data_IF_407010494685
#
_entry.id   IF_407010494685
#
_cell.length_a   1.000
_cell.length_b   1.000
_cell.length_c   1.000
_cell.angle_alpha   90.00
_cell.angle_beta   90.00
_cell.angle_gamma   90.00
#
_symmetry.space_group_name_H-M   'P 1'
#
loop_
_entity.id
_entity.type
_entity.pdbx_description
1 polymer ?
#
# COMPACT_ATOMS: atom_id res chain seq x y z
N UNK A 1 -32.13 -8.59 12.14
CA UNK A 1 -30.72 -9.03 12.93
C UNK A 1 -30.32 -8.17 13.52
N UNK A 2 -30.29 -8.66 14.84
CA UNK A 2 -29.45 -7.11 15.91
C UNK A 2 -28.21 -7.72 15.63
N UNK A 3 -27.01 -6.31 15.49
CA UNK A 3 -25.99 -6.38 15.55
C UNK A 3 -25.32 -6.88 17.21
N UNK A 4 -24.31 -7.66 17.23
CA UNK A 4 -24.09 -8.04 18.48
C UNK A 4 -22.40 -8.08 18.59
N UNK A 5 -21.70 -7.40 19.11
CA UNK A 5 -20.24 -7.40 18.69
C UNK A 5 -19.63 -8.55 19.33
N UNK A 6 -18.23 -8.85 18.99
CA UNK A 6 -17.84 -9.82 19.13
C UNK A 6 -18.00 -11.07 18.62
N UNK A 7 -19.23 -11.66 17.69
CA UNK A 7 -20.00 -12.60 17.18
C UNK A 7 -17.88 -12.78 15.97
N UNK A 8 -17.36 -13.99 16.00
CA UNK A 8 -16.51 -14.21 15.22
C UNK A 8 -16.93 -14.45 13.74
N UNK A 9 -18.40 -14.90 13.64
CA UNK A 9 -19.24 -14.94 12.20
C UNK A 9 -19.83 -13.73 11.73
N UNK A 10 -19.45 -12.51 12.51
CA UNK A 10 -20.24 -11.64 12.36
C UNK A 10 -19.14 -9.61 12.02
N UNK A 11 -17.81 -10.93 12.13
CA UNK A 11 -16.90 -9.57 11.58
C UNK A 11 -16.96 -8.91 9.93
N UNK A 12 -17.20 -8.05 9.73
CA UNK A 12 -17.45 -7.50 8.61
C UNK A 12 -15.64 -8.48 7.59
N UNK A 13 -15.99 -9.22 6.68
CA UNK A 13 -15.18 -9.49 5.58
C UNK A 13 -13.66 -8.66 5.24
N UNK A 14 -14.09 -6.93 5.74
CA UNK A 14 -13.48 -5.59 5.00
C UNK A 14 -13.72 -4.73 6.81
N UNK A 15 -13.05 -4.93 7.35
CA UNK A 15 -12.95 -3.53 8.52
C UNK A 15 -12.69 -2.10 7.59
N UNK A 16 -13.46 -1.55 7.89
CA UNK A 16 -12.75 -0.20 7.28
C UNK A 16 -11.88 0.63 8.27
N UNK A 17 -10.57 0.56 7.69
CA UNK A 17 -9.66 1.04 8.41
C UNK A 17 -9.74 2.69 8.07
N UNK A 18 -10.14 3.49 9.26
CA UNK A 18 -10.01 4.83 9.60
C UNK A 18 -8.99 5.14 9.63
N UNK A 19 -7.66 5.77 8.94
CA UNK A 19 -6.76 6.50 9.10
C UNK A 19 -6.63 7.55 9.39
N UNK A 20 -6.50 8.27 10.70
CA UNK A 20 -6.28 9.39 10.95
C UNK A 20 -5.17 10.37 10.20
N UNK A 21 -5.61 11.37 9.38
CA UNK A 21 -4.27 11.95 8.62
C UNK A 21 -3.75 12.61 9.22
N UNK A 22 -2.60 12.68 9.81
CA UNK A 22 -1.64 13.47 10.41
C UNK A 22 -1.04 13.88 9.45
N UNK A 23 -0.03 14.86 9.83
CA UNK A 23 0.99 15.46 9.08
C UNK A 23 2.24 14.61 8.60
N UNK A 24 2.01 13.87 9.20
CA UNK A 24 3.16 12.76 9.15
C UNK A 24 2.79 11.66 8.26
N UNK A 25 1.17 11.50 7.97
CA UNK A 25 1.19 10.22 7.28
C UNK A 25 0.60 10.87 5.74
N UNK A 26 0.33 12.21 5.64
CA UNK A 26 0.34 13.46 4.29
C UNK A 26 1.68 13.41 3.69
N UNK A 27 2.22 13.42 4.51
CA UNK A 27 3.93 14.01 3.90
C UNK A 27 4.43 12.36 3.33
N UNK A 28 4.00 11.03 3.82
CA UNK A 28 4.18 9.81 3.67
C UNK A 28 3.80 9.50 2.26
N UNK A 29 2.56 9.84 1.92
CA UNK A 29 1.41 9.79 1.36
C UNK A 29 1.75 10.85 -0.10
N UNK A 30 2.68 11.67 0.32
CA UNK A 30 3.20 13.00 -0.73
C UNK A 30 4.51 11.93 -1.49
N UNK A 31 5.39 11.13 -0.73
CA UNK A 31 6.59 10.39 -0.99
C UNK A 31 5.99 9.51 -1.78
N UNK A 32 5.31 8.50 -1.41
CA UNK A 32 4.68 7.53 -2.31
C UNK A 32 4.13 8.11 -3.76
N UNK A 33 3.45 8.90 -3.78
CA UNK A 33 3.04 9.62 -4.76
C UNK A 33 4.23 9.62 -5.99
N UNK A 34 5.42 9.84 -5.51
CA UNK A 34 6.45 10.08 -6.42
C UNK A 34 7.51 8.97 -6.33
N UNK A 35 7.37 7.96 -5.75
CA UNK A 35 8.68 7.24 -5.17
C UNK A 35 8.13 5.64 -5.60
N UNK A 36 6.65 5.25 -5.82
CA UNK A 36 5.74 3.83 -5.25
C UNK A 36 4.86 3.46 -6.77
N UNK A 37 5.16 2.26 -7.14
CA UNK A 37 4.10 1.88 -7.70
C UNK A 37 3.33 0.83 -7.14
N UNK A 38 1.89 0.61 -7.62
CA UNK A 38 1.56 -0.57 -7.43
C UNK A 38 1.15 -1.84 -8.42
N UNK A 39 1.24 -2.81 -8.14
CA UNK A 39 1.23 -3.97 -9.13
C UNK A 39 0.49 -5.50 -8.55
N UNK A 40 -0.34 -5.28 -10.06
CA UNK A 40 -1.31 -6.17 -9.61
C UNK A 40 -0.89 -7.60 -11.05
N UNK A 41 -1.48 -8.62 -9.97
CA UNK A 41 -0.98 -9.95 -11.06
C UNK A 41 -2.58 -10.39 -11.50
N UNK A 42 -2.92 -10.87 -12.75
CA UNK A 42 -3.98 -11.67 -12.70
C UNK A 42 -4.67 -12.96 -11.78
N UNK A 43 -5.59 -13.12 -11.19
CA UNK A 43 -6.01 -13.50 -10.25
C UNK A 43 -5.98 -15.97 -10.38
N UNK A 44 -5.84 -15.43 -12.06
CA UNK A 44 -5.62 -16.90 -12.82
C UNK A 44 -4.45 -17.16 -13.40
N UNK A 45 -3.38 -16.06 -13.16
CA UNK A 45 -1.98 -15.86 -13.81
C UNK A 45 -1.09 -16.97 -12.75
N UNK A 46 0.26 -16.71 -13.07
CA UNK A 46 0.94 -16.84 -12.04
C UNK A 46 1.29 -15.83 -11.16
N UNK A 47 1.81 -16.18 -10.06
CA UNK A 47 1.62 -15.41 -8.57
C UNK A 47 3.22 -15.65 -8.46
N UNK A 48 4.10 -14.36 -8.92
CA UNK A 48 5.29 -14.54 -8.09
C UNK A 48 5.56 -14.09 -7.01
N UNK A 49 6.93 -14.28 -6.52
CA UNK A 49 7.30 -14.02 -5.27
C UNK A 49 7.91 -12.65 -5.26
N UNK A 50 7.86 -11.29 -4.16
CA UNK A 50 8.37 -10.62 -3.95
C UNK A 50 9.95 -10.44 -4.78
N UNK A 51 10.49 -11.62 -4.87
CA UNK A 51 11.79 -11.44 -5.14
C UNK A 51 12.36 -11.19 -6.79
N UNK A 52 10.93 -12.30 -7.35
CA UNK A 52 10.98 -12.36 -8.42
C UNK A 52 10.18 -11.04 -9.50
N UNK A 53 9.46 -10.57 -8.44
CA UNK A 53 8.82 -9.04 -9.14
C UNK A 53 10.14 -7.86 -8.95
N UNK A 54 10.62 -7.77 -7.40
CA UNK A 54 12.21 -6.82 -7.61
C UNK A 54 12.86 -7.54 -8.73
N UNK A 55 13.34 -8.46 -9.19
CA UNK A 55 14.26 -8.96 -10.39
C UNK A 55 13.63 -8.42 -11.65
N UNK A 56 12.51 -9.02 -11.59
CA UNK A 56 11.25 -8.43 -13.47
C UNK A 56 11.63 -7.04 -13.32
N UNK A 57 11.79 -6.03 -12.19
CA UNK A 57 11.82 -4.99 -12.34
C UNK A 57 13.23 -4.15 -13.01
N UNK A 58 14.04 -5.22 -12.18
CA UNK A 58 15.89 -4.45 -12.06
C UNK A 58 15.92 -4.50 -13.44
N UNK A 59 15.18 -6.14 -13.93
CA UNK A 59 16.04 -6.52 -15.49
C UNK A 59 15.31 -5.72 -16.85
N UNK A 60 13.95 -5.73 -16.12
CA UNK A 60 13.05 -4.96 -17.70
C UNK A 60 13.25 -3.56 -17.60
N UNK A 61 13.76 -2.88 -16.37
CA UNK A 61 13.34 -1.34 -16.24
C UNK A 61 15.21 -0.70 -15.98
N UNK A 62 15.75 -1.49 -16.31
CA UNK A 62 17.26 -1.89 -16.02
C UNK A 62 17.58 -0.67 -14.64
N UNK A 63 16.59 -1.06 -13.22
CA UNK A 63 17.08 -0.14 -12.52
C UNK A 63 18.00 -1.26 -11.50
N UNK A 64 18.99 -0.61 -10.68
CA UNK A 64 19.47 -1.38 -9.54
C UNK A 64 18.68 -2.00 -8.70
N UNK A 65 18.71 -3.56 -8.41
CA UNK A 65 17.99 -4.18 -7.51
C UNK A 65 18.10 -3.61 -6.16
N UNK A 66 19.11 -2.75 -5.78
CA UNK A 66 19.01 -2.28 -4.46
C UNK A 66 18.31 -0.60 -4.13
N UNK A 67 17.94 -0.27 -5.19
CA UNK A 67 17.25 0.81 -5.13
C UNK A 67 15.31 0.37 -5.25
N UNK A 68 15.44 -0.79 -5.48
CA UNK A 68 13.98 -1.28 -5.62
C UNK A 68 13.62 -1.80 -4.33
N UNK A 69 12.49 -1.04 -3.55
CA UNK A 69 12.00 -2.27 -2.40
C UNK A 69 10.44 -2.76 -2.59
N UNK A 70 10.03 -3.86 -2.64
CA UNK A 70 9.21 -4.53 -2.87
C UNK A 70 8.34 -5.33 -1.51
N UNK A 71 7.31 -5.04 -1.72
CA UNK A 71 6.23 -5.53 -0.42
C UNK A 71 5.32 -6.06 -1.12
N UNK A 72 4.48 -6.78 0.13
CA UNK A 72 3.21 -7.56 -0.79
C UNK A 72 2.19 -6.29 0.04
N UNK A 73 1.25 -6.08 -0.86
CA UNK A 73 0.20 -5.26 -0.33
C UNK A 73 -1.09 -5.99 -0.48
N UNK A 74 -2.11 -5.30 -0.16
CA UNK A 74 -3.27 -5.31 -0.61
C UNK A 74 -4.48 -4.28 -0.34
N UNK A 75 -5.41 -3.82 -1.97
CA UNK A 75 -5.65 -5.24 -2.24
C UNK A 75 -5.02 -5.58 -3.49
N UNK A 76 -4.47 -5.08 -3.80
CA UNK A 76 -3.01 -5.50 -5.15
C UNK A 76 -2.07 -6.45 -4.70
N UNK A 77 -1.23 -6.92 -5.37
CA UNK A 77 -0.31 -8.11 -4.89
C UNK A 77 0.66 -7.45 -4.16
N UNK A 78 1.62 -6.31 -5.26
CA UNK A 78 2.50 -5.86 -4.36
C UNK A 78 2.49 -4.24 -4.70
N UNK A 79 3.10 -4.01 -3.55
CA UNK A 79 4.07 -2.66 -3.48
C UNK A 79 5.50 -2.25 -3.66
N UNK A 80 5.66 -1.62 -5.00
CA UNK A 80 7.03 -1.77 -5.13
C UNK A 80 7.40 0.43 -5.20
N UNK A 81 8.22 -0.05 -4.13
CA UNK A 81 9.06 1.61 -3.56
C UNK A 81 10.46 1.73 -4.53
N UNK A 82 10.95 2.88 -4.76
CA UNK A 82 11.84 3.23 -5.56
C UNK A 82 12.73 4.65 -4.83
N UNK A 83 14.37 4.01 -4.62
CA UNK A 83 14.95 4.84 -4.53
C UNK A 83 14.39 6.29 -4.74
N UNK A 84 14.48 6.86 -5.82
CA UNK A 84 14.45 7.72 -6.78
C UNK A 84 13.08 7.88 -7.79
N UNK A 85 12.48 9.23 -7.82
CA UNK A 85 11.04 9.26 -8.74
C UNK A 85 11.56 9.17 -10.22
N UNK A 86 12.48 9.39 -10.84
CA UNK A 86 12.62 8.67 -12.35
C UNK A 86 12.60 7.67 -12.05
N UNK A 87 12.80 6.68 -11.06
CA UNK A 87 13.02 5.28 -11.66
C UNK A 87 11.22 4.76 -11.85
N UNK A 88 10.41 5.67 -10.95
CA UNK A 88 9.07 5.34 -10.66
C UNK A 88 8.56 5.43 -12.13
N UNK A 89 8.64 7.04 -12.66
CA UNK A 89 8.59 7.23 -13.91
C UNK A 89 8.09 6.19 -15.01
N UNK A 90 9.16 5.42 -14.96
CA UNK A 90 10.13 4.19 -16.11
C UNK A 90 8.87 3.40 -15.94
N UNK A 91 9.11 2.69 -14.60
CA UNK A 91 7.75 1.65 -14.15
C UNK A 91 6.87 2.20 -14.62
N UNK A 92 6.28 3.38 -14.23
CA UNK A 92 5.04 3.52 -14.93
C UNK A 92 4.35 3.71 -16.17
N UNK A 93 5.59 4.35 -17.25
CA UNK A 93 6.07 4.25 -18.73
C UNK A 93 5.97 2.92 -19.18
N UNK A 94 6.58 1.91 -18.49
CA UNK A 94 6.69 0.62 -19.14
C UNK A 94 5.36 0.03 -19.22
N UNK A 95 4.65 0.44 -17.74
CA UNK A 95 2.95 0.02 -17.53
C UNK A 95 2.87 -1.62 -17.15
N UNK A 96 3.95 -2.42 -17.25
CA UNK A 96 3.45 -3.92 -17.60
C UNK A 96 4.97 -4.57 -17.09
N UNK A 97 4.89 -5.90 -16.20
CA UNK A 97 6.32 -6.57 -15.65
C UNK A 97 5.44 -7.90 -16.21
N UNK A 98 6.47 -8.75 -17.11
CA UNK A 98 6.01 -9.88 -17.59
C UNK A 98 7.16 -10.78 -16.96
N UNK A 99 6.32 -11.87 -16.01
CA UNK A 99 6.82 -12.96 -15.16
C UNK A 99 6.18 -13.95 -15.14
N UNK A 100 7.31 -15.35 -15.37
CA UNK A 100 6.49 -17.06 -15.29
C UNK A 100 5.87 -16.53 -16.58
N UNK A 101 5.85 -15.62 -17.86
CA UNK A 101 4.85 -15.68 -19.13
C UNK A 101 3.62 -14.85 -18.11
N UNK A 102 3.16 -14.40 -17.30
CA UNK A 102 2.22 -13.49 -17.26
C UNK A 102 2.56 -12.30 -16.98
N UNK A 103 1.53 -11.33 -17.65
CA UNK A 103 1.83 -10.08 -17.18
C UNK A 103 1.21 -9.52 -15.95
N UNK A 104 2.01 -8.23 -15.84
CA UNK A 104 1.25 -7.95 -14.17
C UNK A 104 1.00 -6.78 -14.68
N UNK A 105 0.08 -5.83 -13.95
CA UNK A 105 0.27 -4.65 -14.30
C UNK A 105 0.80 -3.95 -13.47
N UNK A 106 1.44 -2.69 -13.83
CA UNK A 106 2.25 -1.70 -13.25
C UNK A 106 1.11 -0.11 -13.08
N UNK A 107 0.79 0.44 -11.90
CA UNK A 107 0.53 1.51 -12.01
C UNK A 107 0.55 2.58 -10.61
N UNK A 108 0.76 3.67 -10.81
CA UNK A 108 1.56 4.35 -10.18
C UNK A 108 0.82 4.45 -8.96
N UNK A 109 1.02 4.28 -7.88
CA UNK A 109 0.47 4.67 -6.52
C UNK A 109 -0.07 5.98 -6.10
N UNK A 110 -1.27 6.16 -5.42
CA UNK A 110 -2.27 7.08 -4.88
C UNK A 110 -2.99 6.80 -4.13
N UNK A 111 -3.32 8.08 -3.53
CA UNK A 111 -3.75 7.73 -2.07
C UNK A 111 -5.27 7.59 -2.02
N UNK A 112 -5.66 8.11 -3.49
CA UNK A 112 -7.34 7.39 -3.83
C UNK A 112 -7.43 6.12 -4.05
N UNK A 113 -6.23 5.40 -4.44
CA UNK A 113 -6.66 4.01 -5.16
C UNK A 113 -7.35 3.07 -4.50
N UNK A 114 -7.50 3.32 -2.83
CA UNK A 114 -7.39 2.18 -1.82
C UNK A 114 -8.98 2.53 -0.83
N UNK A 115 -9.82 3.40 -1.40
CA UNK A 115 -11.43 3.84 -1.17
C UNK A 115 -11.94 4.81 -1.82
N UNK A 116 -13.21 4.84 -2.17
CA UNK A 116 -14.39 5.75 -2.49
C UNK A 116 -13.97 7.13 -1.47
N UNK A 117 -13.20 8.14 -1.84
CA UNK A 117 -13.63 9.85 -1.24
C UNK A 117 -14.47 9.77 -1.02
N UNK A 118 -15.32 9.21 0.20
CA UNK A 118 -16.48 9.84 0.91
C UNK A 118 -16.20 11.09 0.98
N UNK A 119 -16.87 11.91 1.52
CA UNK A 119 -16.88 13.43 2.00
C UNK A 119 -16.80 13.14 3.31
N UNK A 120 -16.30 13.21 4.41
CA UNK A 120 -16.51 13.27 5.70
C UNK A 120 -16.82 14.40 6.34
N UNK A 121 -17.95 13.90 6.50
CA UNK A 121 -18.69 15.78 7.23
C UNK A 121 -18.44 15.88 8.97
N UNK A 122 -17.54 14.97 9.43
CA UNK A 122 -17.29 14.84 10.72
C UNK A 122 -15.83 14.72 11.06
N UNK A 123 -15.00 16.01 11.99
CA UNK A 123 -13.70 15.59 12.36
C UNK A 123 -14.00 14.56 13.71
N UNK A 124 -13.70 13.40 13.28
CA UNK A 124 -13.62 12.65 14.75
C UNK A 124 -12.21 12.69 15.23
N UNK A 125 -12.30 13.36 16.62
CA UNK A 125 -10.75 12.87 17.97
C UNK A 125 -11.25 11.85 18.43
N UNK A 126 -10.42 10.88 18.38
CA UNK A 126 -10.72 9.60 19.11
C UNK A 126 -9.11 10.13 20.07
N UNK A 127 -9.60 9.91 21.17
CA UNK A 127 -8.93 9.49 22.25
C UNK A 127 -9.17 8.10 22.74
N UNK A 128 -7.51 7.65 22.90
CA UNK A 128 -7.93 6.32 23.92
C UNK A 128 -7.35 6.36 24.93
N UNK A 129 -8.61 6.45 26.30
CA UNK A 129 -7.92 6.23 27.27
C UNK A 129 -7.67 4.95 27.69
N UNK A 130 -6.63 4.07 29.02
CA UNK A 130 -6.41 3.16 29.33
C UNK A 130 -5.41 2.22 27.76
N UNK A 131 -4.91 2.67 27.40
CA UNK A 131 -3.39 1.81 26.85
C UNK A 131 -2.78 1.11 27.31
N UNK A 132 -2.92 -0.32 27.16
CA UNK A 132 -1.43 -1.27 27.96
C UNK A 132 -0.13 -0.52 27.87
N UNK A 133 0.71 -0.42 28.62
CA UNK A 133 1.77 -0.20 28.38
C UNK A 133 2.71 -0.79 27.53
N UNK A 134 2.14 -2.19 27.01
CA UNK A 134 2.86 -2.91 26.10
C UNK A 134 2.69 -2.38 24.49
N UNK A 135 1.32 -1.96 24.43
CA UNK A 135 1.04 -0.91 22.78
C UNK A 135 1.76 0.36 23.12
N UNK A 136 2.67 0.95 23.83
CA UNK A 136 2.91 2.21 23.67
C UNK A 136 4.23 2.09 22.69
N UNK A 137 4.48 2.94 21.61
CA UNK A 137 5.25 3.11 20.49
C UNK A 137 5.58 4.81 20.91
N UNK A 138 6.93 4.63 21.49
CA UNK A 138 7.29 6.11 21.28
C UNK A 138 6.91 7.15 20.04
N UNK A 139 6.98 6.57 18.97
CA UNK A 139 6.97 7.77 17.80
C UNK A 139 5.54 8.43 17.52
N UNK A 140 4.86 8.41 18.28
CA UNK A 140 3.61 9.49 18.29
C UNK A 140 3.27 11.12 19.39
N UNK A 141 4.50 11.22 19.26
CA UNK A 141 4.59 12.52 20.23
C UNK A 141 4.64 14.08 19.51
N UNK A 142 3.04 14.83 19.14
CA UNK A 142 3.25 16.22 18.55
C UNK A 142 4.10 17.01 19.69
N UNK A 143 4.69 17.59 19.28
CA UNK A 143 5.32 18.96 19.62
C UNK A 143 4.58 19.65 19.10
#
# INVERSE_FOLDING_TARGET
MEYVPRLPLQRPERAPMVVVASKAAEREAARLCDHAVLISADPNGYKPSVLEVAYGLSQQLRIPRHNIRVSRHRPEDFLAEFDFAPQQDRAVGAGQLTIGGSSLLIRPWRPVSHGPSRPWYFNAKISIEAMPQELWSEKGGFG
#
